data_IF_875797570673
#
_entry.id   IF_875797570673
#
_cell.length_a   1.000
_cell.length_b   1.000
_cell.length_c   1.000
_cell.angle_alpha   90.00
_cell.angle_beta   90.00
_cell.angle_gamma   90.00
#
_symmetry.space_group_name_H-M   'P 1'
#
loop_
_entity.id
_entity.type
_entity.pdbx_description
1 polymer ?
#
# COMPACT_ATOMS: atom_id res chain seq x y z
N UNK A 1 -15.78 -20.68 -24.28
CA UNK A 1 -17.07 -20.99 -25.23
C UNK A 1 -18.56 -21.29 -24.42
N UNK A 2 -18.12 -21.92 -23.26
CA UNK A 2 -19.73 -22.63 -22.54
C UNK A 2 -19.82 -20.96 -21.75
N UNK A 3 -19.22 -20.46 -21.70
CA UNK A 3 -19.92 -18.69 -20.72
C UNK A 3 -20.99 -18.06 -22.42
N UNK A 4 -20.57 -17.93 -23.39
CA UNK A 4 -21.28 -17.25 -24.82
C UNK A 4 -22.55 -18.37 -24.89
N UNK A 5 -22.27 -19.57 -24.41
CA UNK A 5 -23.62 -20.43 -24.86
C UNK A 5 -24.99 -20.01 -23.38
N UNK A 6 -24.00 -19.91 -22.72
CA UNK A 6 -25.04 -19.56 -21.35
C UNK A 6 -25.21 -18.25 -21.41
N UNK A 7 -24.60 -17.30 -21.87
CA UNK A 7 -25.00 -16.03 -21.75
C UNK A 7 -26.57 -15.86 -22.99
N UNK A 8 -26.06 -16.40 -24.25
CA UNK A 8 -27.09 -16.40 -25.33
C UNK A 8 -28.28 -17.11 -24.64
N UNK A 9 -28.23 -18.28 -24.41
CA UNK A 9 -29.24 -19.27 -23.46
C UNK A 9 -30.26 -18.47 -22.66
N UNK A 10 -29.53 -17.62 -21.86
CA UNK A 10 -29.89 -16.75 -20.78
C UNK A 10 -30.98 -15.10 -21.73
N UNK A 11 -30.38 -14.84 -22.04
CA UNK A 11 -30.90 -13.75 -23.55
C UNK A 11 -31.96 -14.02 -23.97
N UNK A 12 -31.92 -14.77 -24.45
CA UNK A 12 -33.23 -15.57 -25.19
C UNK A 12 -34.46 -16.19 -23.82
N UNK A 13 -34.18 -16.13 -23.06
CA UNK A 13 -35.46 -16.31 -21.70
C UNK A 13 -35.58 -14.90 -20.97
N UNK A 14 -34.68 -14.35 -20.65
CA UNK A 14 -34.86 -12.74 -20.82
C UNK A 14 -35.38 -12.17 -21.84
N UNK A 15 -36.70 -11.50 -21.97
CA UNK A 15 -36.99 -10.46 -22.72
C UNK A 15 -36.63 -9.63 -23.48
N UNK A 16 -35.30 -9.76 -23.50
CA UNK A 16 -33.76 -8.91 -23.69
C UNK A 16 -33.57 -9.24 -25.50
N UNK A 17 -34.91 -9.60 -26.49
CA UNK A 17 -35.06 -8.77 -27.67
C UNK A 17 -35.86 -7.93 -27.48
N UNK A 18 -36.88 -8.07 -26.94
CA UNK A 18 -38.05 -6.35 -26.80
C UNK A 18 -37.38 -5.12 -26.09
N UNK A 19 -36.12 -5.26 -25.38
CA UNK A 19 -35.25 -4.09 -24.78
C UNK A 19 -34.72 -3.56 -26.22
N UNK A 20 -35.37 -2.79 -26.64
CA UNK A 20 -34.61 -1.61 -28.16
C UNK A 20 -32.85 -1.27 -28.24
N UNK A 21 -32.25 -1.94 -26.80
CA UNK A 21 -30.63 -1.55 -26.38
C UNK A 21 -30.29 -2.88 -26.01
N UNK A 22 -29.07 -3.39 -26.65
CA UNK A 22 -28.37 -4.42 -26.50
C UNK A 22 -27.40 -3.87 -25.05
N UNK A 23 -27.29 -2.70 -24.49
CA UNK A 23 -27.34 -2.52 -23.47
C UNK A 23 -28.07 -2.47 -22.15
N UNK A 24 -29.38 -2.62 -22.46
CA UNK A 24 -30.32 -3.07 -21.31
C UNK A 24 -30.39 -4.34 -21.48
N UNK A 25 -30.51 -4.80 -22.33
CA UNK A 25 -30.37 -6.57 -22.24
C UNK A 25 -28.76 -7.09 -22.01
N UNK A 26 -28.06 -6.11 -21.76
CA UNK A 26 -26.66 -6.84 -21.08
C UNK A 26 -27.32 -6.56 -19.62
N UNK A 27 -27.78 -5.42 -19.33
CA UNK A 27 -27.25 -4.83 -17.69
C UNK A 27 -28.73 -5.76 -16.91
N UNK A 28 -30.01 -6.29 -17.69
CA UNK A 28 -30.64 -6.79 -16.94
C UNK A 28 -30.31 -8.24 -16.79
N UNK A 29 -29.42 -8.76 -18.12
CA UNK A 29 -28.74 -10.26 -17.79
C UNK A 29 -27.97 -10.22 -16.58
N UNK A 30 -27.22 -8.88 -16.52
CA UNK A 30 -26.28 -9.37 -15.51
C UNK A 30 -26.93 -9.15 -14.15
N UNK A 31 -27.47 -8.32 -14.12
CA UNK A 31 -28.60 -8.17 -12.41
C UNK A 31 -29.81 -9.60 -12.12
N UNK A 32 -30.11 -10.10 -13.01
CA UNK A 32 -30.77 -11.43 -13.11
C UNK A 32 -30.05 -12.70 -12.99
N UNK A 33 -28.93 -12.69 -13.46
CA UNK A 33 -28.18 -14.12 -13.67
C UNK A 33 -26.82 -14.28 -13.26
N UNK A 34 -26.17 -12.77 -13.50
CA UNK A 34 -24.59 -12.43 -12.37
C UNK A 34 -24.93 -12.34 -10.99
N UNK A 35 -25.11 -11.13 -11.14
CA UNK A 35 -25.31 -10.40 -9.30
C UNK A 35 -25.74 -11.93 -8.51
N UNK A 36 -26.78 -12.27 -8.78
CA UNK A 36 -27.69 -13.14 -7.66
C UNK A 36 -26.42 -14.49 -7.01
N UNK A 37 -26.01 -14.91 -8.56
CA UNK A 37 -24.56 -15.86 -8.33
C UNK A 37 -23.38 -15.43 -8.60
N UNK A 38 -22.71 -14.42 -8.38
CA UNK A 38 -21.84 -13.89 -7.47
C UNK A 38 -21.98 -13.40 -6.11
N UNK A 39 -21.02 -14.02 -5.29
CA UNK A 39 -21.20 -14.06 -3.81
C UNK A 39 -20.23 -12.31 -3.66
N UNK A 40 -21.69 -11.58 -4.07
CA UNK A 40 -21.64 -10.42 -3.56
C UNK A 40 -20.98 -10.03 -2.16
N UNK A 41 -20.90 -11.11 -1.13
CA UNK A 41 -20.05 -10.37 -0.09
C UNK A 41 -19.37 -10.00 0.02
N UNK A 42 -19.20 -9.08 -0.12
CA UNK A 42 -18.41 -7.59 -0.03
C UNK A 42 -17.59 -7.38 1.42
N UNK A 43 -18.18 -8.00 2.32
CA UNK A 43 -17.48 -9.03 3.64
C UNK A 43 -16.22 -9.48 3.50
N UNK A 44 -15.66 -8.78 2.71
CA UNK A 44 -14.07 -9.05 2.09
C UNK A 44 -13.43 -8.53 4.04
N UNK A 45 -12.52 -9.73 4.60
CA UNK A 45 -11.87 -9.89 5.79
C UNK A 45 -10.92 -8.30 5.43
N UNK A 46 -10.41 -8.68 4.76
CA UNK A 46 -9.16 -7.43 4.48
C UNK A 46 -9.73 -5.64 4.14
N UNK A 47 -11.30 -5.40 4.06
CA UNK A 47 -11.72 -4.25 4.42
C UNK A 47 -11.53 -3.98 5.75
N UNK A 48 -11.74 -4.83 6.61
CA UNK A 48 -11.80 -4.78 8.58
C UNK A 48 -9.98 -4.20 8.62
N UNK A 49 -8.71 -5.12 7.55
CA UNK A 49 -7.93 -4.93 7.89
C UNK A 49 -7.22 -3.50 7.63
N UNK A 50 -7.92 -3.51 6.27
CA UNK A 50 -7.69 -1.83 5.54
C UNK A 50 -8.22 -0.57 6.88
N UNK A 51 -8.70 -0.73 7.92
CA UNK A 51 -9.58 -0.11 8.78
C UNK A 51 -8.33 -0.08 9.95
N UNK A 52 -7.39 -0.70 9.68
CA UNK A 52 -6.49 -0.88 11.30
C UNK A 52 -5.87 0.14 10.76
N UNK A 53 -5.32 1.00 12.15
CA UNK A 53 -4.36 2.16 11.98
C UNK A 53 -3.03 1.72 11.86
N UNK A 54 -2.46 0.39 11.75
CA UNK A 54 -1.07 0.16 11.27
C UNK A 54 -0.98 0.19 9.88
N UNK A 55 -2.06 -0.17 9.34
CA UNK A 55 -2.21 -0.81 7.44
C UNK A 55 -2.28 0.78 6.86
N UNK A 56 -3.23 1.50 7.66
CA UNK A 56 -3.45 2.83 7.35
C UNK A 56 -1.94 3.88 7.21
N UNK A 57 -1.33 3.87 8.49
CA UNK A 57 -0.13 4.26 8.55
C UNK A 57 1.39 3.52 7.35
N UNK A 58 1.19 2.63 7.04
CA UNK A 58 1.64 1.57 6.12
C UNK A 58 1.44 2.38 4.93
N UNK A 59 0.15 2.46 4.23
CA UNK A 59 0.09 3.29 3.06
C UNK A 59 0.43 4.23 2.79
N UNK A 60 0.36 5.18 3.73
CA UNK A 60 0.40 6.50 4.03
C UNK A 60 1.78 6.72 3.71
N UNK A 61 2.75 6.29 4.49
CA UNK A 61 4.33 6.28 4.62
C UNK A 61 4.48 5.96 3.78
N UNK A 62 4.03 4.81 2.11
CA UNK A 62 4.66 4.49 1.30
C UNK A 62 3.84 5.20 -0.09
N UNK A 63 2.76 6.30 -0.24
CA UNK A 63 1.87 6.77 -0.68
C UNK A 63 3.22 7.36 -1.89
N UNK A 64 4.05 8.28 -1.35
CA UNK A 64 5.17 9.28 -2.45
C UNK A 64 5.95 8.48 -2.97
N UNK A 65 6.11 7.26 -2.25
CA UNK A 65 7.35 6.56 -3.16
C UNK A 65 6.53 5.50 -4.01
N UNK A 66 5.30 5.42 -3.90
CA UNK A 66 4.45 4.70 -4.98
C UNK A 66 3.81 5.54 -5.91
N UNK A 67 3.85 6.76 -5.67
CA UNK A 67 3.41 7.68 -6.50
C UNK A 67 4.16 7.56 -7.75
N UNK A 68 5.26 7.50 -8.27
CA UNK A 68 6.05 7.54 -9.13
C UNK A 68 5.65 6.63 -10.64
N UNK A 69 5.92 5.06 -9.98
CA UNK A 69 5.38 4.14 -10.47
C UNK A 69 4.26 3.94 -11.07
N UNK A 70 3.15 4.65 -9.89
CA UNK A 70 1.58 5.31 -10.54
C UNK A 70 1.43 5.92 -11.86
N UNK A 71 2.26 7.05 -11.42
CA UNK A 71 1.66 8.15 -12.61
C UNK A 71 2.65 7.41 -13.80
N UNK A 72 3.59 6.75 -13.97
CA UNK A 72 4.32 6.22 -15.24
C UNK A 72 3.31 5.46 -15.88
N UNK A 73 2.21 4.30 -15.17
CA UNK A 73 1.33 3.72 -15.89
C UNK A 73 0.39 4.51 -16.27
N UNK A 74 -0.09 5.29 -15.65
CA UNK A 74 -1.65 5.98 -15.31
C UNK A 74 -1.68 7.18 -17.00
N UNK A 75 -0.09 7.28 -17.21
CA UNK A 75 -0.08 8.68 -18.16
C UNK A 75 -0.53 8.27 -19.73
N UNK A 76 -0.34 6.73 -19.51
CA UNK A 76 0.01 6.43 -21.50
C UNK A 76 -0.73 6.70 -22.20
N UNK A 77 -1.78 6.51 -21.93
CA UNK A 77 -3.13 6.87 -22.83
C UNK A 77 -4.06 7.45 -22.96
N UNK A 78 -4.11 8.85 -22.07
CA UNK A 78 -4.84 9.91 -21.93
C UNK A 78 -3.98 11.08 -22.13
N UNK A 79 -4.76 12.19 -22.80
CA UNK A 79 -4.26 13.01 -22.51
C UNK A 79 -4.72 14.27 -21.44
N UNK A 80 -5.58 13.97 -20.53
CA UNK A 80 -6.36 14.46 -19.78
C UNK A 80 -5.66 14.72 -18.37
N UNK A 81 -6.37 15.81 -17.54
CA UNK A 81 -5.68 16.49 -16.46
C UNK A 81 -5.47 15.58 -15.10
N UNK A 82 -6.41 14.56 -15.06
CA UNK A 82 -6.25 13.99 -13.72
C UNK A 82 -5.25 12.36 -14.26
N UNK A 83 -4.93 12.47 -13.01
CA UNK A 83 -3.76 11.38 -12.92
C UNK A 83 -4.59 9.83 -12.50
N UNK A 84 -5.87 9.15 -12.95
CA UNK A 84 -6.30 8.03 -12.70
C UNK A 84 -5.98 6.83 -13.24
N UNK A 85 -5.75 5.89 -12.82
CA UNK A 85 -5.17 4.30 -13.18
C UNK A 85 -6.21 3.46 -13.78
N UNK A 86 -6.81 3.09 -15.02
CA UNK A 86 -7.67 2.44 -15.21
C UNK A 86 -7.18 0.94 -15.36
N UNK A 87 -7.71 -0.13 -15.17
CA UNK A 87 -7.89 -1.66 -14.96
C UNK A 87 -6.47 -2.03 -16.04
N UNK A 88 -6.82 -1.65 -17.42
CA UNK A 88 -5.64 -1.90 -18.17
C UNK A 88 -4.23 -1.32 -17.73
N UNK A 89 -4.21 -0.11 -17.86
CA UNK A 89 -2.99 0.22 -16.97
C UNK A 89 -2.56 -0.64 -15.94
N UNK A 90 -3.52 -0.65 -14.60
CA UNK A 90 -2.81 -1.35 -13.21
C UNK A 90 -2.61 -2.48 -13.62
N UNK A 91 -3.22 -3.34 -14.54
CA UNK A 91 -2.77 -5.04 -14.77
C UNK A 91 -1.24 -4.57 -15.87
N UNK A 92 -1.27 -3.71 -16.95
CA UNK A 92 0.09 -3.86 -17.06
C UNK A 92 1.25 -3.39 -16.05
N UNK A 93 0.78 -2.57 -15.15
CA UNK A 93 1.85 -2.62 -14.04
C UNK A 93 1.86 -3.78 -13.38
N UNK A 94 1.57 -4.35 -13.17
CA UNK A 94 1.38 -5.87 -12.24
C UNK A 94 1.90 -6.86 -12.72
N UNK A 95 1.36 -6.62 -14.26
CA UNK A 95 2.46 -7.99 -15.19
C UNK A 95 3.78 -7.37 -15.28
N UNK A 96 4.18 -6.06 -15.35
CA UNK A 96 5.53 -5.66 -16.10
C UNK A 96 6.69 -6.11 -14.87
N UNK A 97 5.53 -5.51 -13.33
CA UNK A 97 6.40 -5.94 -12.42
C UNK A 97 6.30 -7.89 -11.75
N UNK A 98 6.20 -8.00 -12.48
CA UNK A 98 6.05 -9.88 -12.13
C UNK A 98 5.37 -10.10 -11.01
N UNK A 99 4.33 -9.85 -10.82
CA UNK A 99 3.23 -9.72 -9.73
C UNK A 99 1.88 -10.51 -10.05
N UNK A 100 1.53 -10.73 -11.80
CA UNK A 100 0.44 -11.33 -12.03
C UNK A 100 1.58 -12.69 -12.23
N UNK A 101 1.08 -13.55 -11.78
CA UNK A 101 1.35 -14.91 -11.57
C UNK A 101 0.23 -15.87 -11.90
N UNK A 102 0.07 -17.33 -12.30
CA UNK A 102 -0.66 -17.99 -12.87
C UNK A 102 -0.93 -18.88 -11.10
N UNK A 103 -0.27 -19.13 -10.54
CA UNK A 103 -0.55 -19.56 -9.34
C UNK A 103 -0.25 -18.97 -7.60
N UNK A 104 0.10 -18.05 -7.68
CA UNK A 104 -0.48 -16.61 -6.94
C UNK A 104 -1.53 -15.92 -6.53
N UNK A 105 -0.87 -14.95 -7.76
CA UNK A 105 -2.29 -13.94 -7.99
C UNK A 105 -2.22 -14.03 -9.37
N UNK A 106 -3.66 -14.26 -9.73
CA UNK A 106 -3.95 -14.21 -11.59
C UNK A 106 -4.38 -12.91 -11.89
N UNK A 107 -4.76 -12.85 -13.43
CA UNK A 107 -4.96 -11.45 -13.58
C UNK A 107 -6.72 -11.32 -13.39
N UNK A 108 -7.11 -12.18 -13.15
CA UNK A 108 -8.91 -12.33 -12.54
C UNK A 108 -8.82 -11.90 -10.88
N UNK A 109 -7.89 -12.16 -10.33
CA UNK A 109 -7.71 -11.89 -8.51
C UNK A 109 -7.32 -10.37 -8.51
N UNK A 110 -6.53 -9.44 -9.44
CA UNK A 110 -6.32 -8.26 -9.62
C UNK A 110 -7.74 -7.88 -10.04
N UNK A 111 -8.08 -8.14 -11.08
CA UNK A 111 -9.34 -7.42 -11.69
C UNK A 111 -10.34 -7.34 -10.46
N UNK A 112 -10.49 -8.79 -9.91
CA UNK A 112 -11.63 -8.82 -8.58
C UNK A 112 -11.59 -7.59 -7.68
N UNK A 113 -9.90 -7.71 -7.62
CA UNK A 113 -9.52 -5.85 -6.47
C UNK A 113 -9.51 -4.94 -6.62
N UNK A 114 -9.81 -4.75 -8.09
CA UNK A 114 -10.19 -3.39 -8.47
C UNK A 114 -11.43 -3.07 -8.90
N UNK A 115 -11.99 -3.91 -9.16
CA UNK A 115 -13.77 -4.11 -8.94
C UNK A 115 -14.19 -3.41 -7.17
N UNK A 116 -13.55 -4.50 -6.65
CA UNK A 116 -14.08 -3.99 -5.12
C UNK A 116 -13.73 -2.87 -4.68
N UNK A 117 -12.83 -2.21 -4.94
CA UNK A 117 -12.26 -0.96 -4.50
C UNK A 117 -13.25 -0.22 -5.44
N UNK A 118 -13.23 -0.05 -6.33
CA UNK A 118 -14.19 1.04 -7.14
C UNK A 118 -15.65 0.96 -6.89
N UNK A 119 -16.39 -0.28 -6.83
CA UNK A 119 -17.52 -0.71 -6.60
C UNK A 119 -17.82 -0.20 -4.86
N UNK A 120 -16.75 -0.30 -3.53
CA UNK A 120 -17.31 0.37 -2.41
C UNK A 120 -17.25 1.55 -2.24
N UNK A 121 -16.80 2.68 -2.90
CA UNK A 121 -16.72 4.08 -3.39
C UNK A 121 -18.60 4.38 -4.01
N UNK A 122 -18.79 3.50 -4.98
CA UNK A 122 -20.03 4.11 -5.71
C UNK A 122 -21.25 3.83 -4.33
N UNK A 123 -20.91 2.76 -3.70
CA UNK A 123 -22.00 2.39 -2.25
C UNK A 123 -22.00 3.00 -1.42
N UNK A 124 -21.22 3.75 -1.05
CA UNK A 124 -21.23 5.06 -0.02
C UNK A 124 -22.10 6.33 -0.71
N UNK A 125 -21.30 6.58 -1.45
CA UNK A 125 -21.95 7.76 -2.64
C UNK A 125 -23.41 7.52 -2.64
N UNK A 126 -24.17 6.43 -2.91
CA UNK A 126 -25.23 6.43 -3.30
C UNK A 126 -25.99 6.43 -2.08
N UNK A 127 -25.54 5.99 -1.15
CA UNK A 127 -26.68 6.49 0.31
C UNK A 127 -26.79 7.92 0.51
N UNK A 128 -25.83 8.89 -0.29
CA UNK A 128 -25.12 9.85 0.69
C UNK A 128 -26.24 11.03 -0.74
N UNK A 129 -26.75 10.04 -1.91
CA UNK A 129 -28.02 10.89 -2.64
C UNK A 129 -27.06 11.73 -3.77
N UNK A 130 -25.84 11.49 -4.10
CA UNK A 130 -25.10 12.29 -5.36
C UNK A 130 -24.28 11.66 -5.81
N UNK A 131 -25.13 11.21 -7.26
CA UNK A 131 -24.58 10.03 -8.11
C UNK A 131 -23.54 11.12 -8.84
N UNK A 132 -22.51 10.65 -8.99
CA UNK A 132 -21.40 11.40 -9.79
C UNK A 132 -20.91 10.20 -10.91
N UNK A 133 -21.41 9.61 -11.85
CA UNK A 133 -21.48 9.35 -12.90
C UNK A 133 -20.10 8.93 -13.85
N UNK A 134 -19.08 9.35 -13.48
CA UNK A 134 -18.12 9.54 -14.74
C UNK A 134 -16.52 9.03 -14.11
N UNK A 135 -16.64 8.78 -12.95
CA UNK A 135 -14.97 8.23 -12.79
C UNK A 135 -14.93 6.91 -12.22
N UNK A 136 -16.25 5.73 -12.02
CA UNK A 136 -15.96 4.82 -11.64
C UNK A 136 -15.39 3.46 -12.02
N UNK A 137 -14.31 3.88 -12.96
CA UNK A 137 -13.58 2.98 -13.96
C UNK A 137 -12.22 3.14 -13.84
N UNK A 138 -11.76 4.09 -12.83
CA UNK A 138 -10.72 4.94 -12.46
C UNK A 138 -10.16 4.99 -11.30
N UNK A 139 -8.68 3.83 -10.63
CA UNK A 139 -8.48 4.54 -9.24
C UNK A 139 -7.48 5.37 -9.32
N UNK A 140 -7.78 6.47 -7.88
CA UNK A 140 -6.45 6.94 -7.19
C UNK A 140 -5.56 6.81 -6.71
N UNK A 141 -4.60 7.38 -6.70
CA UNK A 141 -3.61 6.82 -6.28
C UNK A 141 -3.83 5.90 -4.58
N UNK A 142 -4.89 5.97 -3.64
CA UNK A 142 -5.05 5.73 -2.43
C UNK A 142 -5.96 4.17 -2.75
N UNK A 143 -6.72 4.28 -3.47
CA UNK A 143 -7.26 2.81 -4.31
C UNK A 143 -6.51 2.02 -4.83
N UNK A 144 -5.24 2.88 -5.60
CA UNK A 144 -4.33 1.74 -5.96
C UNK A 144 -3.53 1.29 -4.45
N UNK A 145 -3.20 1.79 -3.89
CA UNK A 145 -2.26 1.20 -2.74
C UNK A 145 -3.09 0.69 -2.09
N UNK A 146 -4.48 0.29 -2.47
CA UNK A 146 -5.45 -0.82 -1.35
C UNK A 146 -5.26 -1.50 -2.60
N UNK A 147 -5.53 -1.91 -3.76
CA UNK A 147 -5.37 -2.74 -4.28
C UNK A 147 -4.25 -3.77 -4.30
N UNK A 148 -2.75 -2.83 -4.02
CA UNK A 148 -1.27 -3.18 -3.56
C UNK A 148 -1.28 -3.87 -2.25
N UNK A 149 -2.35 -3.79 -1.20
CA UNK A 149 -2.63 -4.21 0.13
C UNK A 149 -3.27 -5.34 -0.06
N UNK A 150 -4.35 -5.76 -0.80
CA UNK A 150 -5.16 -6.67 -1.53
C UNK A 150 -4.15 -7.60 -2.03
N UNK A 151 -3.65 -7.55 -2.90
CA UNK A 151 -2.38 -8.77 -4.05
C UNK A 151 -1.83 -9.12 -2.63
N UNK A 152 -1.16 -7.85 -1.86
CA UNK A 152 0.05 -8.44 -0.74
C UNK A 152 -0.55 -9.58 -0.37
N UNK A 153 -1.75 -9.52 0.83
CA UNK A 153 -2.67 -10.27 1.82
C UNK A 153 -2.84 -11.58 0.69
N UNK A 154 -3.31 -11.07 -0.62
CA UNK A 154 -3.53 -12.65 -1.27
C UNK A 154 -2.60 -13.35 -1.30
N UNK A 155 -1.30 -13.14 -1.98
CA UNK A 155 -0.04 -13.75 -1.85
C UNK A 155 0.93 -14.45 -0.56
N UNK A 156 0.12 -13.12 0.35
CA UNK A 156 0.86 -14.07 1.82
C UNK A 156 -0.12 -15.25 2.09
N UNK A 157 -0.91 -15.08 2.01
CA UNK A 157 -1.79 -16.35 2.24
C UNK A 157 -1.92 -17.81 1.43
N UNK A 158 -1.56 -17.14 0.28
CA UNK A 158 -1.70 -18.25 -0.88
C UNK A 158 0.17 -18.47 -0.30
N UNK A 159 0.92 -18.09 -0.17
CA UNK A 159 2.66 -18.51 -0.01
C UNK A 159 3.21 -18.04 1.41
N UNK A 160 2.57 -18.59 2.74
CA UNK A 160 3.11 -18.53 3.86
C UNK A 160 4.69 -17.85 3.86
N UNK A 161 5.60 -18.79 2.85
CA UNK A 161 6.70 -18.52 2.46
C UNK A 161 7.45 -17.67 2.48
N UNK A 162 6.29 -16.70 1.56
CA UNK A 162 6.86 -15.47 1.08
C UNK A 162 7.58 -14.47 1.96
N UNK A 163 7.32 -15.01 3.33
CA UNK A 163 7.49 -14.17 4.62
C UNK A 163 8.86 -14.55 5.06
N UNK A 164 8.87 -15.62 4.55
CA UNK A 164 10.47 -16.21 4.59
C UNK A 164 11.19 -15.77 3.27
N UNK A 165 10.99 -15.34 2.64
CA UNK A 165 11.48 -14.55 1.50
C UNK A 165 11.89 -12.96 1.57
N UNK A 166 10.52 -12.60 2.38
CA UNK A 166 11.62 -11.39 3.08
C UNK A 166 11.91 -10.93 3.97
N UNK A 167 13.38 -11.60 4.35
CA UNK A 167 14.22 -11.92 4.89
C UNK A 167 13.61 -11.95 6.91
N UNK A 168 14.55 -11.98 7.55
CA UNK A 168 14.29 -12.00 9.21
C UNK A 168 13.54 -10.33 9.13
N UNK A 169 12.36 -9.93 9.54
CA UNK A 169 12.30 -8.75 10.13
C UNK A 169 13.86 -8.23 10.98
N UNK A 170 13.72 -6.79 10.65
CA UNK A 170 15.08 -5.85 11.31
C UNK A 170 15.54 -6.49 12.62
N UNK A 171 16.29 -6.01 12.89
CA UNK A 171 17.02 -6.58 14.07
C UNK A 171 16.23 -5.70 15.32
N UNK A 172 15.91 -5.83 16.58
CA UNK A 172 14.94 -5.45 17.46
C UNK A 172 16.48 -4.28 18.18
N UNK A 173 16.73 -3.31 17.99
CA UNK A 173 17.71 -2.35 19.02
C UNK A 173 19.02 -2.09 17.56
N UNK A 174 18.82 -1.89 16.63
CA UNK A 174 19.52 -1.49 15.77
C UNK A 174 19.16 0.22 15.36
N UNK A 175 18.27 0.32 16.25
CA UNK A 175 17.31 1.87 16.88
C UNK A 175 16.82 2.29 17.93
N UNK A 176 17.44 3.53 18.48
CA UNK A 176 16.97 3.75 20.04
C UNK A 176 16.34 4.72 20.31
N UNK A 177 15.20 4.88 20.94
CA UNK A 177 14.74 6.67 21.10
C UNK A 177 14.89 6.92 22.73
N UNK A 178 15.20 7.78 23.03
CA UNK A 178 15.39 8.14 24.29
C UNK A 178 14.30 8.37 25.15
N UNK A 179 13.61 7.84 26.24
CA UNK A 179 12.94 8.10 27.25
C UNK A 179 12.55 8.74 28.05
N UNK A 180 14.19 9.54 28.35
CA UNK A 180 13.73 10.16 29.34
C UNK A 180 15.02 10.16 30.62
N UNK A 181 14.58 10.82 31.71
CA UNK A 181 15.38 10.54 33.01
C UNK A 181 15.24 9.73 34.09
N UNK A 182 14.52 9.13 34.28
CA UNK A 182 13.93 8.45 35.29
C UNK A 182 13.58 6.46 34.33
N UNK A 183 13.79 6.02 35.41
CA UNK A 183 13.92 4.60 34.64
C UNK A 183 12.61 3.74 34.40
N UNK A 184 12.88 3.55 33.09
CA UNK A 184 11.44 2.39 32.93
C UNK A 184 10.91 1.50 33.89
N UNK A 185 9.37 1.95 34.11
CA UNK A 185 8.86 1.13 35.04
C UNK A 185 8.89 -0.48 34.76
N UNK A 186 8.71 -0.73 33.64
CA UNK A 186 8.73 -2.42 33.09
C UNK A 186 9.77 -2.58 32.18
N UNK A 187 10.51 -3.62 31.82
CA UNK A 187 11.50 -4.00 31.24
C UNK A 187 12.77 -4.64 31.58
N UNK A 188 13.97 -4.96 30.58
CA UNK A 188 15.07 -5.61 31.34
C UNK A 188 15.94 -4.89 30.78
N UNK A 189 16.92 -4.16 32.03
CA UNK A 189 17.70 -3.15 32.04
C UNK A 189 19.35 -3.99 30.63
N UNK A 190 19.60 -3.51 30.01
CA UNK A 190 20.68 -4.64 29.16
C UNK A 190 21.96 -3.20 29.92
N UNK A 191 22.75 -4.43 30.62
CA UNK A 191 24.10 -3.81 31.51
C UNK A 191 25.34 -4.09 30.18
N UNK A 192 25.46 -3.08 29.23
CA UNK A 192 26.45 -3.26 27.94
C UNK A 192 26.96 -2.02 27.53
N UNK A 193 28.62 -1.90 28.23
CA UNK A 193 29.02 -0.58 28.77
C UNK A 193 29.64 -0.25 26.89
N UNK A 194 29.91 -1.02 25.66
CA UNK A 194 30.35 -0.91 24.38
C UNK A 194 28.53 -0.12 23.91
N UNK A 195 27.81 -0.60 24.45
CA UNK A 195 26.37 -0.56 23.92
C UNK A 195 25.88 1.11 24.05
N UNK A 196 26.38 1.37 25.64
CA UNK A 196 26.33 2.37 26.21
C UNK A 196 27.42 3.77 25.87
N UNK A 197 28.35 3.17 25.39
CA UNK A 197 28.99 4.38 24.95
C UNK A 197 28.30 4.36 23.06
N UNK A 198 27.94 3.47 22.13
CA UNK A 198 27.73 3.57 21.31
C UNK A 198 26.23 4.59 21.33
N UNK A 199 25.95 4.34 22.16
CA UNK A 199 24.46 5.20 22.42
C UNK A 199 24.50 6.57 22.80
N UNK A 200 25.50 7.05 23.58
CA UNK A 200 26.31 8.31 23.40
C UNK A 200 26.91 8.84 22.57
N UNK A 201 27.14 8.51 21.31
CA UNK A 201 26.96 9.10 20.06
C UNK A 201 26.33 8.95 18.94
N UNK A 202 25.54 7.45 19.05
CA UNK A 202 24.22 7.92 17.95
C UNK A 202 23.38 6.92 18.19
N UNK A 203 21.80 7.23 17.66
CA UNK A 203 21.03 6.75 18.39
C UNK A 203 20.49 5.64 17.38
N UNK A 204 21.57 5.00 16.74
CA UNK A 204 21.44 4.24 15.34
C UNK A 204 22.96 2.96 15.71
N UNK A 205 22.37 2.25 15.76
CA UNK A 205 23.46 1.20 16.26
C UNK A 205 24.07 0.32 14.64
N UNK A 206 24.80 0.26 13.65
CA UNK A 206 25.47 -0.34 12.82
C UNK A 206 25.12 -2.06 13.22
N UNK A 207 24.73 -2.42 12.16
CA UNK A 207 24.36 -4.15 12.43
C UNK A 207 25.98 -4.77 12.87
N UNK A 208 26.25 -4.53 12.02
CA UNK A 208 28.07 -5.55 12.23
C UNK A 208 28.37 -5.23 13.89
N UNK A 209 28.36 -3.84 14.47
CA UNK A 209 28.62 -3.89 16.01
C UNK A 209 27.62 -4.13 16.29
N UNK A 210 26.31 -4.63 16.23
CA UNK A 210 25.14 -4.81 16.47
C UNK A 210 25.40 -6.65 17.16
N UNK A 211 25.96 -6.93 16.03
CA UNK A 211 26.18 -8.47 16.10
C UNK A 211 27.54 -8.99 17.15
N UNK A 212 28.25 -7.82 17.26
CA UNK A 212 29.80 -8.08 18.06
C UNK A 212 29.43 -7.58 19.64
N UNK A 213 28.11 -7.25 19.71
CA UNK A 213 27.89 -7.21 20.62
C UNK A 213 27.10 -8.11 21.44
N UNK A 214 26.68 -9.18 20.76
CA UNK A 214 26.28 -10.72 21.42
C UNK A 214 24.19 -10.02 21.56
N UNK A 215 23.71 -9.52 21.19
CA UNK A 215 22.18 -8.74 21.32
C UNK A 215 21.28 -9.14 20.84
N UNK A 216 21.93 -9.85 19.49
CA UNK A 216 21.11 -10.80 18.20
C UNK A 216 19.61 -11.73 19.33
N UNK A 217 18.71 -12.22 18.72
CA UNK A 217 17.39 -12.95 19.31
C UNK A 217 17.85 -14.21 20.18
N UNK A 218 18.54 -14.57 19.20
CA UNK A 218 19.82 -16.04 19.70
C UNK A 218 21.39 -15.84 20.32
N UNK A 219 21.61 -14.47 20.36
CA UNK A 219 23.00 -14.39 21.79
C UNK A 219 22.42 -14.34 23.16
N UNK A 220 23.08 -14.23 23.50
CA UNK A 220 23.37 -14.13 25.89
C UNK A 220 22.64 -13.04 26.09
N UNK A 221 22.00 -11.95 25.19
CA UNK A 221 22.18 -10.71 25.64
C UNK A 221 20.97 -10.27 25.10
N UNK A 222 19.44 -11.32 24.45
CA UNK A 222 18.78 -10.59 23.24
C UNK A 222 18.29 -9.09 23.63
N UNK A 223 18.00 -8.08 22.85
CA UNK A 223 17.59 -7.46 22.48
C UNK A 223 15.30 -7.54 22.78
N UNK A 224 15.14 -7.30 23.90
CA UNK A 224 13.79 -7.65 24.38
C UNK A 224 12.51 -5.90 23.66
N UNK A 225 11.24 -6.14 23.19
CA UNK A 225 10.61 -4.86 22.75
C UNK A 225 10.79 -3.95 24.48
N UNK A 226 10.71 -4.60 25.32
CA UNK A 226 10.72 -4.32 27.01
C UNK A 226 12.26 -3.36 27.16
N UNK A 227 13.42 -4.10 26.38
CA UNK A 227 14.78 -3.35 27.56
C UNK A 227 15.19 -2.38 27.48
N UNK A 228 15.92 -2.03 28.21
CA UNK A 228 16.36 -0.35 28.32
C UNK A 228 18.10 -0.22 28.63
N UNK A 229 18.15 0.66 28.14
CA UNK A 229 19.75 1.14 28.37
C UNK A 229 19.75 2.32 28.96
N UNK A 230 21.04 2.34 29.81
CA UNK A 230 21.15 3.54 30.93
C UNK A 230 22.28 4.04 30.10
N UNK A 231 22.21 5.17 29.96
CA UNK A 231 23.53 6.02 29.23
C UNK A 231 23.83 7.43 29.86
N UNK A 232 24.50 7.34 31.34
CA UNK A 232 24.84 8.30 31.61
C UNK A 232 23.37 8.58 32.64
N UNK A 233 22.76 9.65 32.69
CA UNK A 233 21.57 10.17 33.21
C UNK A 233 19.81 9.50 32.71
N UNK A 234 20.17 9.20 31.25
CA UNK A 234 19.02 8.92 30.64
C UNK A 234 19.03 7.60 29.98
N UNK A 235 17.67 7.09 29.70
CA UNK A 235 17.03 5.85 29.30
C UNK A 235 16.96 6.13 28.24
N UNK A 236 17.18 4.78 27.05
CA UNK A 236 16.82 4.10 25.92
C UNK A 236 16.29 3.59 25.89
N UNK A 237 15.42 3.09 25.08
CA UNK A 237 14.45 1.75 24.43
C UNK A 237 15.01 1.68 23.33
N UNK A 238 14.74 0.41 22.70
CA UNK A 238 14.94 -0.21 21.48
C UNK A 238 13.62 0.30 20.82
N UNK A 239 14.02 1.09 19.78
CA UNK A 239 12.65 1.55 19.07
C UNK A 239 11.79 0.15 18.04
N UNK A 240 11.06 0.09 17.76
CA UNK A 240 10.39 -1.08 17.76
C UNK A 240 10.93 -1.62 15.95
N UNK A 241 11.02 -2.36 15.35
CA UNK A 241 11.77 -2.32 14.07
C UNK A 241 10.71 -1.99 13.50
N UNK A 242 11.41 -1.10 12.38
CA UNK A 242 10.48 -0.40 11.58
C UNK A 242 9.43 -0.89 10.47
N UNK A 243 9.58 -2.35 10.44
CA UNK A 243 8.44 -2.75 9.65
C UNK A 243 7.23 -3.06 11.07
N UNK A 244 6.17 -2.42 11.29
CA UNK A 244 4.81 -2.94 11.98
C UNK A 244 4.30 -4.03 11.48
N UNK A 245 4.29 -4.36 10.61
CA UNK A 245 3.37 -4.80 9.29
C UNK A 245 3.85 -5.82 8.38
N UNK A 246 3.66 -6.70 8.12
CA UNK A 246 4.25 -7.44 6.98
C UNK A 246 4.30 -6.97 5.38
N UNK A 247 2.75 -6.17 5.20
CA UNK A 247 2.41 -5.18 4.20
C UNK A 247 3.98 -4.65 3.90
N UNK A 248 3.85 -3.71 4.93
CA UNK A 248 5.20 -3.00 5.00
C UNK A 248 6.37 -3.63 4.58
N UNK A 249 6.35 -4.65 5.00
CA UNK A 249 8.33 -5.23 4.86
C UNK A 249 7.97 -6.12 2.84
N UNK A 250 6.88 -6.65 2.73
CA UNK A 250 6.50 -6.74 1.56
C UNK A 250 6.28 -5.68 0.62
N UNK A 251 6.36 -4.23 0.55
CA UNK A 251 6.08 -3.51 -0.29
C UNK A 251 7.15 -2.94 -0.35
N UNK A 252 8.44 -3.30 0.65
CA UNK A 252 10.04 -2.37 0.83
C UNK A 252 10.68 -3.50 0.35
N UNK A 253 10.42 -4.97 0.44
CA UNK A 253 11.49 -6.04 0.01
C UNK A 253 10.94 -6.60 -1.42
N UNK A 254 9.58 -6.43 -2.12
CA UNK A 254 9.10 -7.00 -3.10
C UNK A 254 8.25 -5.80 -3.96
N UNK A 255 7.67 -5.17 -3.78
CA UNK A 255 6.39 -4.52 -4.26
C UNK A 255 7.20 -3.07 -5.25
N UNK A 256 7.74 -2.64 -3.96
CA UNK A 256 8.52 -1.30 -4.85
C UNK A 256 9.43 -1.58 -5.59
N UNK A 257 10.69 -1.86 -5.07
CA UNK A 257 11.83 -2.24 -6.43
C UNK A 257 11.62 -2.88 -7.85
N UNK A 258 10.14 -3.79 -7.54
CA UNK A 258 10.11 -4.19 -8.51
C UNK A 258 9.00 -3.66 -10.00
N UNK A 259 8.19 -2.90 -9.05
CA UNK A 259 7.31 -1.57 -10.06
C UNK A 259 8.10 -0.42 -10.07
N UNK A 260 9.59 -0.39 -9.36
CA UNK A 260 10.67 0.82 -9.57
C UNK A 260 11.27 0.56 -11.40
N UNK A 261 11.53 -0.66 -10.87
CA UNK A 261 12.25 -1.29 -12.05
C UNK A 261 11.09 -1.45 -13.12
N UNK A 262 10.04 -2.08 -13.14
CA UNK A 262 9.26 -1.76 -14.24
C UNK A 262 9.07 -0.54 -14.84
N UNK A 263 8.75 0.42 -14.34
CA UNK A 263 8.30 2.01 -14.42
C UNK A 263 9.42 2.65 -15.01
N UNK A 264 10.49 2.45 -14.70
CA UNK A 264 12.21 3.19 -15.44
C UNK A 264 11.93 2.24 -16.65
N UNK A 265 12.16 0.64 -16.57
CA UNK A 265 11.99 0.43 -18.37
C UNK A 265 10.57 0.93 -18.94
N UNK A 266 9.95 1.20 -18.62
CA UNK A 266 8.64 1.62 -19.35
C UNK A 266 9.13 3.08 -19.82
N UNK A 267 9.71 4.07 -19.37
CA UNK A 267 9.53 5.29 -19.26
C UNK A 267 11.00 5.18 -20.68
N UNK A 268 11.81 4.73 -20.48
CA UNK A 268 13.09 4.35 -21.61
C UNK A 268 12.66 3.80 -22.57
N UNK A 269 11.47 3.09 -22.55
CA UNK A 269 11.04 2.57 -23.78
C UNK A 269 10.11 3.09 -24.81
N UNK A 270 9.32 4.00 -23.82
CA UNK A 270 8.53 5.36 -24.29
C UNK A 270 9.70 6.63 -24.90
N UNK A 271 10.41 6.92 -24.32
CA UNK A 271 12.01 7.49 -24.61
C UNK A 271 12.36 7.60 -25.85
N UNK A 272 12.45 5.96 -26.14
CA UNK A 272 13.21 5.57 -27.49
C UNK A 272 11.95 5.56 -28.63
N UNK A 273 11.17 5.18 -28.35
CA UNK A 273 9.78 4.98 -29.43
C UNK A 273 9.49 6.89 -30.04
N UNK A 274 9.85 8.00 -28.93
CA UNK A 274 9.11 9.17 -30.03
C UNK A 274 9.48 10.19 -29.19
N UNK A 275 10.39 10.88 -29.87
CA UNK A 275 10.93 12.70 -29.28
C UNK A 275 9.76 13.22 -27.95
N UNK A 276 8.14 13.27 -29.14
CA UNK A 276 7.66 14.47 -28.83
C UNK A 276 6.57 13.60 -27.35
N UNK A 277 6.60 12.03 -27.61
CA UNK A 277 6.50 11.76 -26.05
C UNK A 277 7.34 11.50 -24.64
N UNK A 278 8.44 11.31 -25.00
CA UNK A 278 9.76 12.05 -24.35
C UNK A 278 9.59 13.02 -23.74
N UNK A 279 9.67 14.36 -24.52
CA UNK A 279 9.13 15.82 -24.01
C UNK A 279 7.99 16.00 -22.93
N UNK A 280 6.56 15.27 -23.80
CA UNK A 280 5.46 14.93 -23.03
C UNK A 280 5.46 14.43 -20.91
N UNK A 281 6.19 13.08 -21.38
CA UNK A 281 6.65 12.74 -20.00
C UNK A 281 7.39 12.87 -19.39
N UNK A 282 8.38 13.49 -19.97
CA UNK A 282 9.71 14.63 -18.82
C UNK A 282 8.92 15.71 -18.64
N UNK A 283 8.06 16.90 -19.51
CA UNK A 283 7.05 17.42 -18.55
C UNK A 283 6.43 17.00 -17.57
N UNK A 284 5.39 15.87 -17.28
CA UNK A 284 4.44 15.58 -16.49
C UNK A 284 5.42 15.14 -14.72
N UNK A 285 6.39 14.32 -15.46
CA UNK A 285 7.36 13.93 -14.14
C UNK A 285 7.79 14.98 -13.72
N UNK A 286 7.98 16.18 -14.54
CA UNK A 286 9.10 17.55 -13.74
C UNK A 286 7.76 18.38 -12.87
N UNK A 287 6.64 17.98 -13.33
CA UNK A 287 4.93 18.65 -12.67
C UNK A 287 5.04 17.59 -11.26
N UNK A 288 4.95 16.55 -11.36
CA UNK A 288 4.68 16.00 -10.73
C UNK A 288 5.65 15.70 -9.38
N UNK A 289 6.96 15.71 -9.80
CA UNK A 289 8.32 15.83 -8.79
C UNK A 289 8.36 17.32 -8.05
N UNK A 290 7.77 18.47 -8.85
CA UNK A 290 7.55 19.93 -8.30
C UNK A 290 6.23 19.53 -6.95
N UNK A 291 5.51 19.29 -7.40
CA UNK A 291 4.57 19.23 -6.42
C UNK A 291 4.60 18.14 -5.36
N UNK A 292 5.24 16.72 -5.52
CA UNK A 292 5.96 16.14 -4.15
C UNK A 292 6.63 16.96 -3.50
N UNK A 293 8.05 17.68 -4.39
CA UNK A 293 8.92 18.20 -3.08
C UNK A 293 8.20 20.16 -2.51
N UNK A 294 7.11 20.09 -3.28
CA UNK A 294 6.58 21.45 -2.52
C UNK A 294 5.60 20.88 -1.40
N UNK A 295 4.88 19.71 -0.90
CA UNK A 295 4.17 19.07 -0.37
C UNK A 295 5.22 18.41 0.90
N UNK A 296 6.44 18.16 0.64
CA UNK A 296 7.87 17.37 1.90
C UNK A 296 8.03 18.64 2.27
N UNK A 297 7.84 20.03 1.92
CA UNK A 297 8.59 21.25 2.26
C UNK A 297 7.73 21.45 3.54
N UNK A 298 6.42 21.55 3.34
CA UNK A 298 5.30 22.38 3.64
C UNK A 298 4.75 21.54 4.80
N UNK A 299 4.83 19.75 4.88
CA UNK A 299 4.76 19.10 5.95
C UNK A 299 6.45 18.69 7.10
N UNK A 300 7.45 19.22 6.53
CA UNK A 300 9.08 19.58 6.92
C UNK A 300 8.55 20.63 7.96
N UNK A 301 8.12 21.72 7.61
CA UNK A 301 7.85 22.95 8.17
C UNK A 301 6.69 22.93 9.49
N UNK A 302 5.57 22.35 9.23
CA UNK A 302 4.50 22.03 10.27
C UNK A 302 5.47 21.06 11.38
N UNK A 303 6.11 20.11 11.38
CA UNK A 303 6.27 19.43 12.14
C UNK A 303 7.51 19.96 12.87
N UNK A 304 7.92 21.14 12.40
CA UNK A 304 9.50 21.99 13.14
C UNK A 304 8.37 23.14 13.54
N UNK A 305 7.43 23.74 12.90
CA UNK A 305 7.04 24.78 14.39
C UNK A 305 5.84 24.13 15.20
N UNK A 306 5.32 22.73 15.49
CA UNK A 306 4.82 22.36 16.75
C UNK A 306 5.08 21.03 16.88
N UNK A 307 6.13 20.55 17.67
CA UNK A 307 6.47 19.25 17.69
C UNK A 307 5.65 18.63 18.69
N UNK A 308 4.47 19.37 19.46
CA UNK A 308 3.62 18.70 20.57
C UNK A 308 2.40 18.77 19.48
N UNK A 309 1.89 19.43 18.41
CA UNK A 309 0.76 18.94 17.63
C UNK A 309 0.07 17.76 17.62
N UNK A 310 -0.14 16.25 18.44
CA UNK A 310 -0.84 15.26 18.02
C UNK A 310 -2.14 16.18 17.53
N UNK A 311 -2.59 15.80 16.31
CA UNK A 311 -3.94 16.47 15.66
C UNK A 311 -4.75 14.71 16.52
N UNK A 312 -5.45 15.33 17.19
CA UNK A 312 -6.73 14.83 18.68
C UNK A 312 -7.85 14.43 17.30
N UNK A 313 -7.57 13.57 16.81
CA UNK A 313 -9.04 13.15 15.88
C UNK A 313 -10.42 13.14 16.58
N UNK A 314 -11.17 14.13 16.21
CA UNK A 314 -12.34 14.35 17.14
C UNK A 314 -13.37 13.45 17.64
N UNK A 315 -12.99 12.86 18.01
CA UNK A 315 -14.45 12.17 18.70
C UNK A 315 -15.62 12.72 18.71
N UNK A 316 -16.56 12.61 18.02
CA UNK A 316 -17.70 13.64 18.34
C UNK A 316 -18.66 12.22 19.07
N UNK A 317 -18.67 12.84 20.04
CA UNK A 317 -19.48 11.99 21.74
C UNK A 317 -21.36 12.18 20.99
N UNK A 318 -21.75 11.66 20.48
CA UNK A 318 -22.87 11.60 20.78
C UNK A 318 -23.71 10.45 22.05
N UNK A 319 -23.78 10.99 23.12
CA UNK A 319 -24.76 10.65 24.35
C UNK A 319 -26.00 10.80 24.02
N UNK A 320 -27.15 9.97 24.44
CA UNK A 320 -28.15 9.31 24.00
C UNK A 320 -29.59 10.41 23.99
#
# INVERSE_FOLDING_TARGET
>A
MVRLAAFRAAAFKTDAASCGSLGLALSEFVQLQVIPHCDLSLGDAMGATLKDRKVQWVLEKWRDRLAFPYTVYSILDDEGSMLLMNLTEMLALFRDSGFIDDELCTRRDITNFFAIVNLDDELFEAAGGKHTTDNSLELTLDEFLEVAARVCDAKLRAHPELTSQMGPPPLLGLRWTEVGTSTPRNGKRLQHSRLEEALCSALVVPKDLFETFGLEPDGPNPVLPDSFVQVGKRYFKPEEPGFEHPLELWIETLFYPRTMAAAKKKVDEECTASPEKKRRMAKRLKSIKKTFDAEIVEDGEAIRTNPNSRTTFGRTSSSP
#
